data_IF_943466238357
#
_entry.id   IF_943466238357
#
_cell.length_a   1.000
_cell.length_b   1.000
_cell.length_c   1.000
_cell.angle_alpha   90.00
_cell.angle_beta   90.00
_cell.angle_gamma   90.00
#
_symmetry.space_group_name_H-M   'P 1'
#
loop_
_entity.id
_entity.type
_entity.pdbx_description
1 polymer ?
#
# COMPACT_ATOMS: atom_id res chain seq x y z
N UNK A 1 -19.55 8.20 18.30
CA UNK A 1 -18.85 7.17 17.81
C UNK A 1 -17.92 6.57 18.69
N UNK A 2 -18.06 5.29 18.52
CA UNK A 2 -16.72 4.38 19.56
C UNK A 2 -15.52 4.31 18.69
N UNK A 3 -14.26 5.06 19.41
CA UNK A 3 -12.90 3.89 18.70
C UNK A 3 -12.79 3.03 19.00
N UNK A 4 -11.57 2.69 17.32
CA UNK A 4 -11.08 1.03 17.38
C UNK A 4 -10.40 0.53 18.81
N UNK A 5 -10.26 -0.27 19.51
CA UNK A 5 -9.09 -0.89 20.24
C UNK A 5 -8.06 -0.94 19.44
N UNK A 6 -8.13 -1.85 18.10
CA UNK A 6 -6.98 -2.45 17.42
C UNK A 6 -6.94 -1.36 16.53
N UNK A 7 -6.97 -0.58 16.30
CA UNK A 7 -7.19 0.43 15.06
C UNK A 7 -7.58 1.81 15.51
N UNK A 8 -6.80 3.13 16.38
CA UNK A 8 -7.33 4.20 16.41
C UNK A 8 -7.65 5.08 15.59
N UNK A 9 -7.22 4.80 13.81
CA UNK A 9 -7.83 5.29 12.98
C UNK A 9 -9.36 5.05 12.47
N UNK A 10 -9.77 4.31 13.39
CA UNK A 10 -10.87 3.85 12.93
C UNK A 10 -12.24 3.92 14.22
N UNK A 11 -13.04 4.78 14.11
CA UNK A 11 -14.18 4.95 14.41
C UNK A 11 -15.80 4.44 14.35
N UNK A 12 -16.02 3.37 15.00
CA UNK A 12 -17.51 2.84 14.32
C UNK A 12 -18.78 3.13 15.74
N UNK A 13 -20.20 2.62 15.31
CA UNK A 13 -20.96 2.78 16.00
C UNK A 13 -22.12 0.91 15.17
N UNK A 14 -22.07 0.73 16.62
CA UNK A 14 -23.22 -0.61 16.17
C UNK A 14 -24.94 -0.26 16.73
N UNK A 15 -25.90 -0.30 15.78
CA UNK A 15 -26.99 -0.07 16.78
C UNK A 15 -27.57 -1.15 15.99
N UNK A 16 -28.86 -1.81 16.24
CA UNK A 16 -29.64 -2.69 16.05
C UNK A 16 -30.83 -2.54 14.59
N UNK A 17 -30.21 -1.11 14.18
CA UNK A 17 -30.76 -0.99 12.77
C UNK A 17 -29.44 -1.10 11.68
N UNK A 18 -28.32 -1.04 11.67
CA UNK A 18 -26.98 -1.03 11.53
C UNK A 18 -25.66 -0.58 12.26
N UNK A 19 -24.38 -1.26 11.12
CA UNK A 19 -23.42 -0.64 11.69
C UNK A 19 -22.73 0.43 10.67
N UNK A 20 -22.10 1.69 11.10
CA UNK A 20 -21.26 2.71 10.31
C UNK A 20 -20.18 2.91 11.01
N UNK A 21 -19.06 2.36 10.15
CA UNK A 21 -17.40 2.80 9.94
C UNK A 21 -16.91 3.84 9.57
N UNK A 22 -16.15 4.73 10.39
CA UNK A 22 -15.61 5.98 9.76
C UNK A 22 -13.97 5.65 9.86
N UNK A 23 -13.35 5.44 8.91
CA UNK A 23 -11.85 5.52 8.96
C UNK A 23 -11.01 6.71 8.53
N UNK A 24 -10.27 7.64 9.35
CA UNK A 24 -9.98 8.84 9.48
C UNK A 24 -8.48 8.86 9.30
N UNK A 25 -7.45 9.26 7.95
CA UNK A 25 -6.30 9.33 7.77
C UNK A 25 -5.91 10.72 7.33
N UNK A 26 -5.62 11.14 8.80
CA UNK A 26 -5.02 12.31 8.47
C UNK A 26 -6.24 13.56 7.69
N UNK A 27 -5.93 13.83 6.59
CA UNK A 27 -6.98 14.76 5.67
C UNK A 27 -7.96 13.81 5.19
N UNK A 28 -8.06 12.81 5.08
CA UNK A 28 -8.63 12.11 4.58
C UNK A 28 -9.66 10.82 5.38
N UNK A 29 -10.89 11.17 4.62
CA UNK A 29 -11.97 9.82 5.56
C UNK A 29 -13.37 9.14 4.40
N UNK A 30 -12.64 7.82 5.13
CA UNK A 30 -13.53 6.60 4.42
C UNK A 30 -14.34 6.63 5.17
N UNK A 31 -16.23 6.47 5.10
CA UNK A 31 -16.90 6.17 5.48
C UNK A 31 -17.69 4.71 4.77
N UNK A 32 -18.25 3.79 5.87
CA UNK A 32 -18.72 2.81 4.98
C UNK A 32 -19.57 2.39 6.31
N UNK A 33 -20.76 1.65 5.58
CA UNK A 33 -22.38 1.39 6.37
C UNK A 33 -23.02 0.43 6.02
N UNK A 34 -23.71 -0.65 6.88
CA UNK A 34 -24.73 -1.64 6.52
C UNK A 34 -25.94 -0.95 6.01
N UNK A 35 -26.06 0.73 6.14
CA UNK A 35 -27.31 0.80 6.03
C UNK A 35 -27.04 2.12 5.10
N UNK A 36 -27.74 2.37 4.17
CA UNK A 36 -27.39 4.03 3.21
C UNK A 36 -27.62 5.09 4.03
N UNK A 37 -29.13 5.08 4.74
CA UNK A 37 -29.65 6.35 6.08
C UNK A 37 -28.29 6.77 6.80
N UNK A 38 -27.46 5.54 7.23
CA UNK A 38 -26.43 6.04 8.59
C UNK A 38 -25.15 6.51 7.96
N UNK A 39 -24.90 6.15 6.38
CA UNK A 39 -23.81 7.04 5.25
C UNK A 39 -24.43 8.75 5.39
N UNK A 40 -25.33 9.03 4.92
CA UNK A 40 -26.01 10.37 4.72
C UNK A 40 -26.38 11.17 6.45
N UNK A 41 -26.68 10.53 7.27
CA UNK A 41 -26.94 11.18 8.47
C UNK A 41 -24.83 11.35 9.19
N UNK A 42 -24.28 10.84 9.16
CA UNK A 42 -22.92 11.01 9.22
C UNK A 42 -21.92 11.69 8.34
N UNK A 43 -22.45 11.87 7.29
CA UNK A 43 -21.73 13.17 5.91
C UNK A 43 -22.47 14.32 6.72
N UNK A 44 -23.49 14.46 6.82
CA UNK A 44 -24.45 15.64 7.26
C UNK A 44 -24.02 16.10 8.68
N UNK A 45 -23.60 15.18 9.47
CA UNK A 45 -23.04 15.58 10.71
C UNK A 45 -21.95 16.22 10.70
N UNK A 46 -20.72 15.55 9.67
CA UNK A 46 -19.43 15.88 9.49
C UNK A 46 -19.33 17.12 8.76
N UNK A 47 -19.98 17.34 7.76
CA UNK A 47 -20.36 18.47 7.12
C UNK A 47 -20.61 19.70 7.89
N UNK A 48 -21.35 19.65 8.62
CA UNK A 48 -21.67 20.63 9.65
C UNK A 48 -21.09 21.21 10.76
N UNK A 49 -19.63 20.25 11.09
CA UNK A 49 -19.14 20.49 12.20
C UNK A 49 -17.42 21.16 11.30
N UNK A 50 -16.94 20.46 10.60
CA UNK A 50 -15.73 21.10 9.53
C UNK A 50 -15.94 21.09 7.92
N UNK A 51 -15.29 21.69 7.59
CA UNK A 51 -15.16 21.85 6.19
C UNK A 51 -14.71 20.69 5.30
N UNK A 52 -15.66 19.88 4.93
CA UNK A 52 -15.29 18.64 4.03
C UNK A 52 -16.22 18.71 2.55
N UNK A 53 -15.35 17.81 1.83
CA UNK A 53 -15.44 17.68 0.17
C UNK A 53 -16.33 16.61 0.18
N UNK A 54 -17.34 16.33 -0.51
CA UNK A 54 -17.71 14.99 -0.64
C UNK A 54 -17.23 13.88 -2.02
N UNK A 55 -16.31 13.46 -1.83
CA UNK A 55 -15.70 12.54 -3.29
C UNK A 55 -16.73 11.26 -3.99
N UNK A 56 -17.50 11.24 -2.80
CA UNK A 56 -18.73 10.25 -4.06
C UNK A 56 -18.15 9.12 -3.49
N UNK A 57 -18.56 7.51 -4.09
CA UNK A 57 -17.78 6.44 -4.24
C UNK A 57 -16.51 6.34 -3.93
N UNK A 58 -15.94 5.39 -2.80
CA UNK A 58 -14.32 5.13 -3.10
C UNK A 58 -14.24 4.74 -3.79
N UNK A 59 -12.93 5.62 -5.03
CA UNK A 59 -12.14 5.43 -5.68
C UNK A 59 -10.49 4.87 -5.76
N UNK A 60 -10.06 5.83 -4.84
CA UNK A 60 -8.88 5.80 -4.57
C UNK A 60 -8.32 6.39 -3.15
N UNK A 61 -7.75 5.45 -2.59
CA UNK A 61 -7.30 5.86 -0.55
C UNK A 61 -5.94 5.15 -0.65
N UNK A 62 -5.11 6.37 0.16
CA UNK A 62 -3.86 5.95 0.30
C UNK A 62 -2.40 5.19 -0.98
N UNK A 63 -3.13 5.15 -2.14
CA UNK A 63 -2.50 5.22 -3.86
C UNK A 63 -3.03 3.44 -4.01
N UNK A 64 -3.95 3.15 -3.26
CA UNK A 64 -4.93 2.52 -3.57
C UNK A 64 -6.16 2.54 -4.24
N UNK A 65 -6.34 1.71 -5.53
CA UNK A 65 -7.54 2.24 -6.39
C UNK A 65 -8.29 1.28 -6.09
N UNK A 66 -9.76 1.61 -6.19
CA UNK A 66 -11.09 0.63 -5.35
C UNK A 66 -12.16 0.72 -6.43
N UNK A 67 -12.25 -0.51 -7.11
CA UNK A 67 -13.80 -0.71 -7.88
C UNK A 67 -14.60 -1.37 -7.42
N UNK A 68 -15.87 -0.53 -7.40
CA UNK A 68 -16.78 -1.95 -6.87
C UNK A 68 -17.87 -1.80 -8.13
N UNK A 69 -18.63 -2.95 -7.89
CA UNK A 69 -19.14 -3.51 -8.58
C UNK A 69 -20.32 -4.47 -7.76
N UNK A 70 -21.89 -5.12 -8.20
CA UNK A 70 -22.62 -5.58 -7.70
C UNK A 70 -21.69 -7.22 -7.44
N UNK A 71 -20.92 -7.66 -8.05
CA UNK A 71 -20.11 -8.83 -8.07
C UNK A 71 -19.02 -9.07 -6.80
N UNK A 72 -18.66 -7.48 -6.33
CA UNK A 72 -18.12 -7.19 -4.90
C UNK A 72 -16.83 -5.62 -5.32
N UNK A 73 -15.82 -5.82 -4.47
CA UNK A 73 -14.82 -4.95 -4.79
C UNK A 73 -13.17 -5.66 -5.22
N UNK A 74 -13.19 -4.64 -6.08
CA UNK A 74 -11.35 -4.99 -6.87
C UNK A 74 -10.57 -3.96 -6.06
N UNK A 75 -9.46 -4.03 -5.76
CA UNK A 75 -8.25 -3.39 -5.02
C UNK A 75 -7.16 -3.54 -5.89
N UNK A 76 -6.64 -2.31 -6.09
CA UNK A 76 -5.38 -2.41 -7.17
C UNK A 76 -4.24 -1.40 -6.89
N UNK A 77 -3.43 -1.47 -7.21
CA UNK A 77 -1.94 -0.67 -6.89
C UNK A 77 -1.38 -0.48 -8.21
N UNK A 78 -2.06 -0.76 -9.30
CA UNK A 78 -1.88 -0.86 -10.22
C UNK A 78 -0.62 0.62 -10.88
N UNK A 79 -1.31 1.99 -10.49
CA UNK A 79 -0.84 3.25 -11.10
C UNK A 79 0.56 2.77 -9.98
N UNK A 80 0.22 2.43 -8.83
CA UNK A 80 1.42 3.02 -7.91
C UNK A 80 2.98 1.83 -8.67
N UNK A 81 2.49 1.06 -9.17
CA UNK A 81 3.45 -0.29 -9.62
C UNK A 81 4.31 0.39 -10.93
N UNK A 82 3.36 1.08 -11.54
CA UNK A 82 4.12 1.73 -12.86
C UNK A 82 4.41 3.14 -12.17
N UNK A 83 4.37 3.94 -11.36
CA UNK A 83 4.88 4.91 -10.91
C UNK A 83 6.90 4.78 -10.38
N UNK A 84 6.22 3.27 -9.62
CA UNK A 84 8.19 2.76 -9.33
C UNK A 84 8.63 2.54 -10.78
N UNK A 85 8.36 1.98 -11.43
CA UNK A 85 8.94 1.58 -12.85
C UNK A 85 9.40 2.80 -13.82
N UNK A 86 8.55 3.68 -13.68
CA UNK A 86 8.76 4.89 -14.35
C UNK A 86 9.89 5.60 -13.70
N UNK A 87 9.95 5.89 -12.06
CA UNK A 87 10.91 6.90 -11.51
C UNK A 87 12.43 5.61 -11.39
N UNK A 88 12.26 4.51 -11.56
CA UNK A 88 13.23 3.36 -11.66
C UNK A 88 13.79 3.40 -13.15
N UNK A 89 13.07 3.57 -14.25
CA UNK A 89 13.91 3.75 -15.42
C UNK A 89 13.58 1.96 -15.74
N UNK A 90 12.81 1.45 -15.34
CA UNK A 90 12.26 -0.28 -15.78
C UNK A 90 11.08 -0.53 -15.96
N UNK A 91 10.28 0.96 -16.84
CA UNK A 91 8.84 0.37 -17.47
C UNK A 91 8.97 -0.64 -18.91
N UNK A 92 10.08 -0.78 -19.73
CA UNK A 92 10.64 -1.22 -20.51
C UNK A 92 11.49 -2.29 -20.61
N UNK A 93 11.75 -2.57 -18.90
CA UNK A 93 12.67 -3.80 -19.27
C UNK A 93 12.71 -5.38 -19.08
N UNK A 94 13.42 -5.83 -19.93
CA UNK A 94 12.76 -7.49 -19.62
C UNK A 94 12.52 -8.01 -18.36
N UNK A 95 11.17 -8.75 -18.69
CA UNK A 95 10.63 -9.06 -17.02
C UNK A 95 11.35 -10.62 -16.55
N UNK A 96 11.38 -10.76 -15.71
CA UNK A 96 11.88 -11.78 -15.04
C UNK A 96 10.70 -13.00 -14.67
N UNK A 97 11.46 -14.19 -14.49
CA UNK A 97 10.05 -15.04 -14.10
C UNK A 97 10.45 -15.34 -12.90
N UNK A 98 11.21 -14.86 -11.96
CA UNK A 98 11.86 -15.13 -10.48
C UNK A 98 11.91 -14.25 -10.00
N UNK A 99 11.22 -13.78 -8.73
CA UNK A 99 11.30 -12.85 -7.40
C UNK A 99 13.21 -12.53 -7.48
N UNK A 100 13.77 -14.01 -7.25
CA UNK A 100 14.84 -13.98 -6.39
C UNK A 100 15.82 -14.68 -6.64
N UNK A 101 17.12 -15.09 -7.19
CA UNK A 101 18.26 -15.84 -7.30
C UNK A 101 18.73 -16.85 -6.52
N UNK A 102 17.88 -18.28 -7.04
CA UNK A 102 17.90 -19.42 -5.99
C UNK A 102 19.53 -19.77 -6.08
N UNK A 103 20.66 -19.28 -6.95
CA UNK A 103 21.89 -19.90 -6.60
C UNK A 103 22.66 -18.70 -5.94
N UNK A 104 21.95 -17.30 -5.61
CA UNK A 104 22.88 -16.75 -4.85
C UNK A 104 22.44 -16.44 -3.75
N UNK A 105 23.11 -16.87 -2.56
CA UNK A 105 22.91 -15.75 -1.13
C UNK A 105 22.93 -14.64 -1.11
N UNK A 106 21.95 -13.97 -0.31
CA UNK A 106 22.58 -12.47 -0.16
C UNK A 106 22.98 -12.49 1.52
N UNK A 107 23.98 -12.04 1.62
CA UNK A 107 24.79 -12.11 3.02
C UNK A 107 24.97 -11.06 3.54
N UNK A 108 25.67 -10.25 4.86
CA UNK A 108 25.77 -8.91 5.14
C UNK A 108 27.20 -8.89 4.62
N UNK A 109 27.28 -7.42 4.32
CA UNK A 109 28.93 -7.25 3.89
C UNK A 109 29.51 -7.92 3.34
N UNK A 110 29.00 -8.60 2.06
CA UNK A 110 29.77 -8.88 1.22
C UNK A 110 29.96 -8.64 -0.20
N UNK A 111 29.59 -7.47 0.19
CA UNK A 111 30.13 -6.82 -1.12
C UNK A 111 30.60 -5.07 -1.18
N UNK A 112 30.18 -4.65 -2.16
CA UNK A 112 30.90 -3.06 -2.56
C UNK A 112 29.44 -2.28 -1.51
N UNK A 113 30.05 -1.37 -0.51
CA UNK A 113 28.27 -0.93 0.11
C UNK A 113 28.15 0.38 -1.18
N UNK A 114 26.62 0.40 -1.33
CA UNK A 114 25.86 1.55 -2.14
C UNK A 114 26.22 2.64 -1.55
N UNK A 115 26.61 3.48 -2.29
CA UNK A 115 26.81 4.14 -2.91
C UNK A 115 25.59 5.40 -2.25
N UNK A 116 24.76 5.23 -2.30
CA UNK A 116 23.31 5.45 -1.78
C UNK A 116 22.64 4.61 -1.09
N UNK A 117 22.57 4.59 0.19
CA UNK A 117 21.64 3.48 0.62
C UNK A 117 20.43 4.44 0.68
N UNK A 118 20.01 5.60 0.88
CA UNK A 118 18.95 6.34 0.68
C UNK A 118 18.04 6.21 -0.13
N UNK A 119 18.21 5.52 -1.76
CA UNK A 119 17.60 4.73 -2.72
C UNK A 119 17.19 3.52 -2.59
N UNK A 120 18.23 2.89 -2.14
CA UNK A 120 17.63 1.36 -1.60
C UNK A 120 16.59 1.31 -0.34
N UNK A 121 16.67 1.97 1.02
CA UNK A 121 15.57 2.08 1.55
C UNK A 121 14.33 2.75 1.06
N UNK A 122 14.49 4.06 0.26
CA UNK A 122 13.56 4.13 -0.37
C UNK A 122 12.51 3.29 -1.48
N UNK A 123 13.34 2.47 -2.16
CA UNK A 123 12.48 1.63 -2.58
C UNK A 123 12.43 0.62 -2.01
N UNK A 124 13.00 -0.34 -1.27
CA UNK A 124 12.15 -1.30 -0.38
C UNK A 124 10.97 -0.98 0.76
N UNK A 125 11.29 0.36 0.94
CA UNK A 125 9.78 1.20 1.45
C UNK A 125 8.65 0.95 0.62
N UNK A 126 8.64 1.47 -0.67
CA UNK A 126 7.72 1.08 -1.66
C UNK A 126 7.30 -0.22 -2.01
N UNK A 127 8.41 -1.02 -2.31
CA UNK A 127 8.00 -2.84 -2.15
C UNK A 127 7.17 -3.20 -1.52
N UNK A 128 7.61 -2.78 -0.36
CA UNK A 128 6.82 -3.10 1.33
C UNK A 128 5.41 -2.59 1.22
N UNK A 129 5.39 -1.08 0.78
CA UNK A 129 3.93 -1.12 0.50
C UNK A 129 2.97 -1.14 -1.14
N UNK A 130 4.07 -1.81 -1.63
CA UNK A 130 3.09 -2.78 -2.74
C UNK A 130 2.30 -4.19 -2.62
N UNK A 131 3.10 -4.80 -1.42
CA UNK A 131 3.06 -6.26 -1.22
C UNK A 131 1.10 -6.21 -0.49
N UNK A 132 0.75 -5.23 -0.31
CA UNK A 132 -0.42 -4.72 0.00
C UNK A 132 -1.51 -5.31 -0.71
N UNK A 133 -1.32 -5.05 -2.10
CA UNK A 133 -2.02 -5.89 -3.21
C UNK A 133 -1.52 -7.48 -4.02
N UNK A 134 0.37 -7.07 -3.91
CA UNK A 134 0.82 -7.86 -4.31
C UNK A 134 1.72 -9.01 -3.23
N UNK A 135 1.02 -10.17 -2.72
CA UNK A 135 1.54 -10.66 -1.26
C UNK A 135 2.30 -11.76 -2.35
N UNK A 136 2.42 -11.78 -3.64
CA UNK A 136 3.03 -12.82 -3.98
C UNK A 136 4.71 -12.26 -4.25
N UNK A 137 5.20 -10.79 -3.86
CA UNK A 137 6.35 -10.57 -4.18
C UNK A 137 7.09 -10.53 -2.43
N UNK A 138 6.04 -10.57 -0.96
CA UNK A 138 6.10 -10.46 0.23
C UNK A 138 7.70 -10.97 1.02
N UNK A 139 8.14 -12.46 0.32
CA UNK A 139 8.98 -12.95 0.62
C UNK A 139 10.26 -12.71 0.27
N UNK A 140 10.12 -12.09 -1.04
CA UNK A 140 11.28 -11.36 -1.64
C UNK A 140 11.37 -10.27 -0.69
N UNK A 141 10.72 -9.04 -0.73
CA UNK A 141 10.71 -8.11 0.13
C UNK A 141 10.92 -7.68 1.21
N UNK A 142 10.56 -8.98 2.05
CA UNK A 142 11.19 -9.18 3.78
C UNK A 142 12.64 -9.68 3.79
N UNK A 143 13.31 -10.57 2.39
CA UNK A 143 14.62 -10.64 2.49
C UNK A 143 15.37 -9.50 2.06
N UNK A 144 15.33 -8.30 1.52
CA UNK A 144 16.17 -7.51 0.68
C UNK A 144 15.55 -6.60 2.16
N UNK A 145 14.40 -6.27 3.25
CA UNK A 145 14.45 -5.40 3.93
C UNK A 145 15.73 -6.03 5.37
N UNK A 146 15.96 -7.09 5.28
CA UNK A 146 16.82 -7.19 6.54
C UNK A 146 18.46 -6.20 6.07
N UNK A 147 18.79 -5.95 4.83
CA UNK A 147 19.97 -4.88 4.03
C UNK A 147 18.87 -3.75 4.68
N UNK A 148 18.28 -3.22 5.09
CA UNK A 148 17.85 -1.53 5.08
C UNK A 148 19.13 -0.58 5.84
N UNK A 149 19.80 -1.29 7.18
CA UNK A 149 20.69 0.14 7.62
C UNK A 149 21.90 0.22 6.66
N UNK A 150 22.26 -1.09 5.94
CA UNK A 150 23.62 -1.04 5.39
C UNK A 150 23.72 -2.47 4.07
N UNK A 151 23.23 -1.86 2.77
CA UNK A 151 23.24 -2.26 1.70
C UNK A 151 23.88 -2.35 1.02
N UNK A 152 24.39 -3.65 -0.19
CA UNK A 152 25.33 -3.24 -0.80
C UNK A 152 25.41 -3.74 -2.24
N UNK A 153 25.67 -3.56 -3.03
CA UNK A 153 25.46 -3.76 -4.82
C UNK A 153 24.67 -5.01 -5.13
N UNK A 154 25.13 -6.30 -4.11
CA UNK A 154 24.53 -7.18 -4.69
C UNK A 154 22.49 -7.02 -4.33
N UNK A 155 22.55 -6.50 -3.02
CA UNK A 155 21.26 -6.39 -2.72
C UNK A 155 20.41 -5.84 -3.21
N UNK A 156 20.89 -4.53 -3.76
CA UNK A 156 20.14 -3.31 -4.55
C UNK A 156 20.02 -4.67 -5.97
N UNK A 157 20.72 -5.47 -6.49
CA UNK A 157 20.36 -6.12 -7.94
C UNK A 157 19.15 -6.84 -7.20
N UNK A 158 19.27 -7.38 -6.06
CA UNK A 158 18.20 -8.50 -5.49
C UNK A 158 16.36 -7.55 -6.11
N UNK A 159 16.81 -6.21 -5.14
CA UNK A 159 15.61 -5.35 -5.36
C UNK A 159 15.55 -4.95 -6.93
N UNK A 160 16.20 -4.82 -8.04
CA UNK A 160 15.86 -4.51 -9.31
C UNK A 160 15.48 -6.07 -10.24
N UNK A 161 15.70 -7.09 -9.12
CA UNK A 161 14.70 -8.31 -10.12
C UNK A 161 13.53 -8.61 -9.68
N UNK A 162 13.09 -8.20 -8.38
CA UNK A 162 11.74 -8.02 -7.78
C UNK A 162 11.15 -7.00 -8.55
N UNK A 163 11.51 -5.99 -9.25
CA UNK A 163 10.74 -4.74 -9.91
C UNK A 163 10.54 -5.22 -11.49
N UNK A 164 11.38 -6.25 -11.52
CA UNK A 164 11.55 -7.10 -12.95
C UNK A 164 10.34 -8.09 -13.15
N UNK A 165 9.88 -8.75 -11.97
CA UNK A 165 8.65 -9.75 -12.24
C UNK A 165 7.72 -9.94 -12.37
N UNK A 166 7.12 -10.21 -12.98
CA UNK A 166 5.89 -9.88 -13.95
C UNK A 166 4.32 -10.40 -12.77
#
# INVERSE_FOLDING_TARGET
MTQCKADHSVFYRHSSVGSVYLIVYVDDIVLTSSESHGISQMKQHLCNHFQIKDLGILRYFLGIEVAQSNDGIVISQRKYALDILKETGLMNSKPMDTLMDPDTKLLPKQGEPMSNPKKYRRLVGKLNYLTVTRPDISFAVSVVSQFFNSPCEDHWNAVIRILKYK
#
